data_IF_859559135147
#
_entry.id   IF_859559135147
#
_cell.length_a   1.000
_cell.length_b   1.000
_cell.length_c   1.000
_cell.angle_alpha   90.00
_cell.angle_beta   90.00
_cell.angle_gamma   90.00
#
_symmetry.space_group_name_H-M   'P 1'
#
loop_
_entity.id
_entity.type
_entity.pdbx_description
1 polymer ?
#
# COMPACT_ATOMS: atom_id res chain seq x y z
N UNK A 1 17.45 -16.85 -17.89
CA UNK A 1 17.57 -15.45 -17.07
C UNK A 1 17.68 -15.82 -15.88
N UNK A 2 19.08 -14.93 -15.39
CA UNK A 2 19.84 -14.99 -14.22
C UNK A 2 19.04 -14.15 -13.27
N UNK A 3 19.11 -14.97 -11.75
CA UNK A 3 18.37 -14.02 -10.43
C UNK A 3 19.42 -13.72 -9.97
N UNK A 4 19.58 -12.70 -8.61
CA UNK A 4 21.02 -12.61 -7.69
C UNK A 4 20.33 -12.61 -6.12
N UNK A 5 21.25 -13.40 -5.16
CA UNK A 5 20.66 -13.10 -3.69
C UNK A 5 21.70 -12.93 -3.65
N UNK A 6 21.65 -11.50 -2.21
CA UNK A 6 22.71 -11.46 -1.11
C UNK A 6 22.59 -11.51 0.21
N UNK A 7 22.99 -11.53 1.09
CA UNK A 7 22.97 -11.48 2.37
C UNK A 7 23.96 -11.06 3.03
N UNK A 8 23.68 -9.58 4.10
CA UNK A 8 24.70 -8.70 4.72
C UNK A 8 24.28 -8.90 6.43
N UNK A 9 25.55 -8.98 6.97
CA UNK A 9 25.75 -9.47 8.05
C UNK A 9 26.89 -8.53 8.91
N UNK A 10 26.76 -7.89 10.20
CA UNK A 10 27.70 -6.91 10.88
C UNK A 10 29.24 -6.64 10.49
N UNK A 11 29.86 -8.03 10.11
CA UNK A 11 31.39 -8.14 10.43
C UNK A 11 31.97 -7.35 8.86
N UNK A 12 31.68 -5.96 9.25
CA UNK A 12 33.33 -5.20 8.43
C UNK A 12 32.87 -5.35 6.72
N UNK A 13 32.44 -6.05 6.07
CA UNK A 13 32.34 -6.32 4.63
C UNK A 13 30.87 -5.47 4.31
N UNK A 14 30.90 -4.16 3.66
CA UNK A 14 30.15 -3.70 3.02
C UNK A 14 30.33 -4.35 1.65
N UNK A 15 29.18 -4.83 1.23
CA UNK A 15 29.35 -6.00 -0.23
C UNK A 15 28.99 -4.22 -0.92
N UNK A 16 30.20 -3.85 -1.49
CA UNK A 16 30.15 -2.89 -2.92
C UNK A 16 29.41 -3.46 -3.86
N UNK A 17 28.53 -4.09 -4.50
CA UNK A 17 28.36 -4.77 -5.52
C UNK A 17 28.53 -3.99 -7.11
N UNK A 18 29.82 -4.43 -7.40
CA UNK A 18 29.48 -4.57 -8.98
C UNK A 18 30.48 -6.09 -9.46
N UNK A 19 29.77 -7.00 -8.07
CA UNK A 19 30.71 -8.53 -8.21
C UNK A 19 28.95 -9.17 -7.89
N UNK A 20 28.38 -9.56 -8.74
CA UNK A 20 27.02 -10.48 -8.97
C UNK A 20 27.34 -11.85 -8.06
N UNK A 21 27.06 -12.36 -6.69
CA UNK A 21 27.00 -13.31 -5.88
C UNK A 21 25.59 -14.06 -6.13
N UNK A 22 26.21 -15.23 -6.82
CA UNK A 22 25.39 -16.15 -6.99
C UNK A 22 25.12 -16.52 -5.31
N UNK A 23 24.07 -16.70 -4.19
CA UNK A 23 24.04 -17.36 -3.06
C UNK A 23 22.86 -18.66 -3.34
N UNK A 24 23.21 -19.61 -3.86
CA UNK A 24 22.92 -20.73 -3.18
C UNK A 24 23.04 -21.44 -2.49
N UNK A 25 22.34 -20.81 -1.01
CA UNK A 25 21.81 -21.76 -0.12
C UNK A 25 21.28 -23.04 -0.15
N UNK A 26 21.52 -23.99 -0.32
CA UNK A 26 20.74 -25.57 -0.70
C UNK A 26 19.29 -25.48 -0.54
N UNK A 27 18.59 -25.95 -1.49
CA UNK A 27 17.63 -26.28 -1.61
C UNK A 27 16.30 -25.47 -0.64
N UNK A 28 15.76 -24.52 -0.10
CA UNK A 28 15.37 -24.44 0.91
C UNK A 28 15.80 -21.95 -0.01
N UNK A 29 14.81 -22.19 -0.64
CA UNK A 29 14.88 -20.25 -1.64
C UNK A 29 14.59 -19.54 -0.13
N UNK A 30 15.80 -19.30 0.58
CA UNK A 30 15.80 -17.72 1.44
C UNK A 30 15.59 -16.74 0.90
N UNK A 31 15.02 -15.54 1.65
CA UNK A 31 15.05 -14.65 1.16
C UNK A 31 16.11 -13.86 0.34
N UNK A 32 16.11 -13.43 -1.06
CA UNK A 32 16.83 -13.02 -1.80
C UNK A 32 17.52 -11.39 -1.70
N UNK A 33 17.09 -10.72 -1.12
CA UNK A 33 18.34 -9.81 -0.93
C UNK A 33 17.95 -9.67 1.06
N UNK A 34 19.01 -10.21 1.93
CA UNK A 34 18.63 -10.13 3.26
C UNK A 34 19.44 -9.13 4.05
N UNK A 35 19.28 -7.88 4.87
CA UNK A 35 19.80 -7.55 5.90
C UNK A 35 19.39 -7.82 7.06
N UNK A 36 20.35 -7.34 8.03
CA UNK A 36 20.28 -7.74 9.31
C UNK A 36 21.55 -7.62 10.17
N UNK A 37 21.33 -6.88 11.18
CA UNK A 37 22.71 -6.70 12.23
C UNK A 37 23.22 -5.03 12.00
N UNK A 38 22.67 -4.39 11.57
CA UNK A 38 23.06 -3.11 11.25
C UNK A 38 23.84 -3.51 9.58
N UNK A 39 23.54 -4.86 9.06
CA UNK A 39 24.04 -4.53 7.74
C UNK A 39 23.17 -3.65 6.39
N UNK A 40 24.75 -3.55 5.65
CA UNK A 40 24.06 -3.01 3.76
C UNK A 40 24.39 -3.08 2.99
N UNK A 41 23.28 -3.36 2.12
CA UNK A 41 22.97 -4.10 0.63
C UNK A 41 22.61 -2.51 0.12
N UNK A 42 23.56 -2.14 -0.85
CA UNK A 42 23.42 -1.67 -2.24
C UNK A 42 23.26 -2.39 -3.32
N UNK A 43 21.77 -2.28 -4.22
CA UNK A 43 22.01 -3.05 -5.45
C UNK A 43 21.69 -2.10 -6.43
N UNK A 44 22.23 -1.71 -7.23
CA UNK A 44 21.50 -1.56 -8.85
C UNK A 44 21.48 -1.83 -10.12
N UNK A 45 20.56 -2.06 -10.77
CA UNK A 45 20.39 -2.92 -12.27
C UNK A 45 20.25 -4.55 -11.76
N UNK A 46 19.48 -4.79 -10.96
CA UNK A 46 19.32 -6.02 -10.49
C UNK A 46 17.90 -6.56 -11.16
N UNK A 47 18.10 -7.97 -10.88
CA UNK A 47 16.83 -8.78 -11.06
C UNK A 47 16.90 -9.74 -9.76
N UNK A 48 16.03 -9.98 -9.15
CA UNK A 48 16.15 -10.80 -7.72
C UNK A 48 14.54 -11.55 -7.33
N UNK A 49 14.69 -12.65 -7.25
CA UNK A 49 13.19 -13.47 -7.00
C UNK A 49 13.84 -14.18 -5.80
N UNK A 50 12.26 -14.25 -4.44
CA UNK A 50 12.26 -15.05 -4.05
C UNK A 50 10.76 -16.17 -4.19
N UNK A 51 11.11 -17.36 -4.06
CA UNK A 51 9.82 -18.56 -4.27
C UNK A 51 9.42 -18.61 -2.48
N UNK A 52 8.21 -19.40 -2.65
CA UNK A 52 7.78 -20.16 -1.03
C UNK A 52 7.33 -18.76 -0.43
N UNK A 53 7.67 -19.17 0.90
CA UNK A 53 7.60 -18.13 2.17
C UNK A 53 8.75 -17.20 2.02
N UNK A 54 8.48 -16.38 1.42
CA UNK A 54 10.05 -15.59 1.64
C UNK A 54 9.65 -14.50 0.77
N UNK A 55 10.55 -13.66 1.20
CA UNK A 55 10.57 -11.59 0.50
C UNK A 55 11.69 -11.84 -0.45
N UNK A 56 10.91 -11.14 -1.34
CA UNK A 56 12.50 -10.73 -2.45
C UNK A 56 13.51 -9.71 -1.99
N UNK A 57 12.80 -8.90 -0.68
CA UNK A 57 13.75 -7.92 -0.38
C UNK A 57 13.84 -7.83 1.60
N UNK A 58 14.40 -8.54 2.38
CA UNK A 58 14.01 -8.87 3.63
C UNK A 58 15.16 -7.62 4.73
N UNK A 59 14.39 -7.32 5.52
CA UNK A 59 15.40 -6.24 6.18
C UNK A 59 14.21 -6.35 7.82
N UNK A 60 14.76 -7.14 8.85
CA UNK A 60 14.17 -7.44 10.20
C UNK A 60 14.70 -7.90 11.18
N UNK A 61 16.42 -8.84 11.05
CA UNK A 61 17.01 -9.38 12.26
C UNK A 61 17.58 -8.73 13.21
N UNK A 62 17.10 -8.60 14.35
CA UNK A 62 17.80 -7.17 15.09
C UNK A 62 18.94 -7.24 15.19
N UNK A 63 20.17 -5.71 15.25
CA UNK A 63 19.57 -4.83 15.24
C UNK A 63 19.30 -4.96 13.47
N UNK A 64 17.96 -4.04 12.85
CA UNK A 64 17.44 -4.10 11.56
C UNK A 64 18.84 -3.79 10.65
N UNK A 65 18.81 -4.01 9.63
CA UNK A 65 19.69 -4.08 8.45
C UNK A 65 18.97 -3.17 7.19
N UNK A 66 19.54 -2.41 6.61
CA UNK A 66 19.54 -1.56 5.58
C UNK A 66 19.71 -2.43 4.03
N UNK A 67 18.77 -2.37 3.24
CA UNK A 67 18.52 -2.62 1.97
C UNK A 67 18.20 -1.16 0.65
N UNK A 68 19.31 -0.90 -0.31
CA UNK A 68 19.03 -0.06 -1.00
C UNK A 68 19.11 -0.51 -3.10
N UNK A 69 18.11 -0.55 -3.28
CA UNK A 69 17.69 -1.31 -4.18
C UNK A 69 17.52 -0.49 -5.37
N UNK A 70 17.92 0.09 -6.01
CA UNK A 70 17.53 0.74 -7.62
C UNK A 70 17.42 0.15 -9.23
N UNK A 71 16.72 0.56 -10.06
CA UNK A 71 16.87 0.04 -11.34
C UNK A 71 16.38 -1.28 -11.46
N UNK A 72 15.79 -1.99 -10.12
CA UNK A 72 15.71 -3.51 -10.22
C UNK A 72 14.33 -4.25 -10.96
N UNK A 73 14.22 -5.33 -11.03
CA UNK A 73 13.42 -5.96 -11.36
C UNK A 73 12.89 -6.96 -10.10
N UNK A 74 12.02 -6.88 -9.29
CA UNK A 74 11.91 -7.94 -8.02
C UNK A 74 10.20 -8.84 -8.70
N UNK A 75 10.57 -9.96 -8.18
CA UNK A 75 9.74 -11.15 -8.47
C UNK A 75 9.67 -12.13 -7.45
N UNK A 76 8.54 -12.24 -7.15
CA UNK A 76 8.14 -13.62 -6.36
C UNK A 76 7.08 -14.62 -6.21
N UNK A 77 7.40 -15.88 -5.76
CA UNK A 77 6.15 -16.54 -6.48
C UNK A 77 6.18 -17.76 -5.46
N UNK A 78 5.39 -17.60 -4.39
CA UNK A 78 4.63 -18.85 -3.05
C UNK A 78 3.56 -18.30 -2.12
N UNK A 79 3.67 -19.05 -1.21
CA UNK A 79 2.67 -18.65 -0.03
C UNK A 79 2.98 -17.47 0.50
N UNK A 80 2.47 -16.42 0.43
CA UNK A 80 3.19 -15.01 1.42
C UNK A 80 4.28 -13.92 0.68
N UNK A 81 5.11 -14.22 -0.45
CA UNK A 81 6.14 -13.85 -1.18
C UNK A 81 5.37 -12.51 -1.11
N UNK A 82 6.86 -11.45 -0.27
CA UNK A 82 6.02 -10.24 -0.51
C UNK A 82 7.55 -9.53 -1.25
N UNK A 83 7.36 -8.53 -2.07
CA UNK A 83 8.66 -7.85 -2.66
C UNK A 83 8.99 -7.30 -1.82
N UNK A 84 8.95 -6.62 -0.53
CA UNK A 84 9.71 -6.16 0.55
C UNK A 84 8.63 -6.68 1.65
N UNK A 85 10.01 -6.85 2.41
CA UNK A 85 9.88 -7.40 4.22
C UNK A 85 10.44 -6.19 5.08
N UNK A 86 9.89 -5.62 5.79
CA UNK A 86 10.85 -4.70 6.25
C UNK A 86 10.22 -4.30 7.79
N UNK A 87 10.79 -4.54 9.28
CA UNK A 87 10.30 -4.28 10.10
C UNK A 87 11.12 -2.82 10.73
N UNK A 88 11.84 -1.95 9.34
CA UNK A 88 12.30 -0.72 10.03
C UNK A 88 12.75 0.00 8.72
N UNK A 89 13.33 0.27 8.14
CA UNK A 89 13.88 0.85 6.93
C UNK A 89 14.39 0.54 5.43
N UNK A 90 13.77 0.82 4.20
CA UNK A 90 14.15 0.46 2.95
C UNK A 90 14.69 1.27 2.25
N UNK A 91 15.26 1.46 1.09
CA UNK A 91 15.49 2.39 0.37
C UNK A 91 15.84 2.35 -0.92
N UNK A 92 14.43 2.55 -1.92
CA UNK A 92 14.63 3.09 -3.21
C UNK A 92 14.96 4.35 -3.50
N UNK A 93 16.19 5.27 -2.87
CA UNK A 93 16.42 6.38 -3.35
C UNK A 93 15.85 7.42 -2.80
N UNK A 94 16.54 8.09 -1.72
CA UNK A 94 15.92 9.62 -0.75
C UNK A 94 14.79 9.68 -0.24
N UNK A 95 15.35 8.91 1.44
CA UNK A 95 14.59 9.00 2.81
C UNK A 95 13.46 8.90 3.34
N UNK A 96 13.21 7.77 4.12
CA UNK A 96 11.97 6.31 4.26
C UNK A 96 11.11 6.13 3.37
N UNK A 97 11.55 4.86 3.09
CA UNK A 97 10.87 3.75 2.25
C UNK A 97 10.75 4.52 1.19
N UNK A 98 11.35 4.76 0.07
CA UNK A 98 11.13 5.37 -1.35
C UNK A 98 10.93 4.08 -2.55
N UNK A 99 10.44 4.41 -3.03
CA UNK A 99 10.64 3.52 -4.09
C UNK A 99 10.21 4.06 -5.75
N UNK A 100 11.20 4.61 -6.31
CA UNK A 100 11.42 5.03 -8.07
C UNK A 100 11.71 4.05 -9.03
N UNK A 101 11.23 4.66 -10.08
CA UNK A 101 11.85 3.92 -11.33
C UNK A 101 11.62 2.45 -11.47
N UNK A 102 10.41 1.54 -10.40
CA UNK A 102 10.53 0.55 -9.73
C UNK A 102 9.30 -0.38 -10.62
N UNK A 103 9.48 -1.62 -11.27
CA UNK A 103 8.01 -2.37 -11.72
C UNK A 103 8.38 -3.74 -11.06
N UNK A 104 7.14 -3.85 -10.25
CA UNK A 104 6.79 -4.99 -9.62
C UNK A 104 5.90 -5.91 -9.88
N UNK A 105 6.34 -7.08 -9.99
CA UNK A 105 4.82 -8.08 -9.72
C UNK A 105 5.07 -8.98 -8.97
N UNK A 106 3.46 -9.05 -8.13
CA UNK A 106 3.08 -10.09 -6.87
C UNK A 106 2.13 -10.55 -7.60
N UNK A 107 2.29 -11.97 -6.81
CA UNK A 107 1.15 -13.15 -7.57
C UNK A 107 0.74 -13.93 -6.94
N UNK A 108 0.47 -13.13 -5.56
CA UNK A 108 -0.56 -14.21 -4.15
C UNK A 108 -0.97 -13.08 -3.22
N UNK A 109 0.07 -12.37 -2.62
CA UNK A 109 -0.73 -12.20 -1.00
C UNK A 109 -1.18 -10.15 -1.29
N UNK A 110 -0.27 -9.45 -2.37
CA UNK A 110 -0.35 -7.88 -2.21
C UNK A 110 0.55 -7.44 -3.03
N UNK A 111 0.91 -6.77 -4.13
CA UNK A 111 2.12 -6.25 -4.90
C UNK A 111 2.82 -5.44 -4.15
N UNK A 112 2.40 -4.18 -2.57
CA UNK A 112 3.34 -4.31 -1.15
C UNK A 112 2.91 -5.05 -0.08
N UNK A 113 3.36 -5.04 0.74
CA UNK A 113 2.76 -5.56 2.15
C UNK A 113 3.81 -4.80 3.33
N UNK A 114 2.96 -4.01 3.89
CA UNK A 114 3.50 -3.01 4.99
C UNK A 114 3.38 -3.42 6.23
N UNK A 115 4.17 -3.20 7.27
CA UNK A 115 4.14 -3.63 8.60
C UNK A 115 4.88 -2.81 9.37
N UNK A 116 4.51 -2.20 10.75
CA UNK A 116 5.43 -1.17 11.59
C UNK A 116 5.11 -0.86 13.09
N UNK A 117 5.50 -1.44 14.00
CA UNK A 117 5.16 -1.01 15.45
C UNK A 117 5.29 0.50 15.48
N UNK A 118 5.11 1.01 14.65
CA UNK A 118 5.61 3.06 14.53
C UNK A 118 4.91 3.42 13.45
N UNK A 119 5.20 4.67 13.43
CA UNK A 119 4.95 5.71 12.25
C UNK A 119 5.71 5.57 11.10
N UNK A 120 5.01 5.76 9.29
CA UNK A 120 5.82 5.27 8.48
C UNK A 120 5.16 5.98 7.25
N UNK A 121 6.55 6.50 6.70
CA UNK A 121 6.43 7.07 5.36
C UNK A 121 6.79 6.54 4.05
N UNK A 122 6.25 6.17 3.28
CA UNK A 122 6.50 5.58 1.65
C UNK A 122 6.17 6.28 0.77
N UNK A 123 6.84 6.37 -0.49
CA UNK A 123 6.81 6.78 -1.42
C UNK A 123 6.84 5.76 -2.81
N UNK A 124 6.17 5.77 -3.78
CA UNK A 124 5.98 5.34 -4.96
C UNK A 124 6.08 6.65 -6.27
N UNK A 125 7.13 6.46 -6.97
CA UNK A 125 7.48 7.69 -7.83
C UNK A 125 7.58 6.88 -9.11
N UNK A 126 7.10 7.36 -10.26
CA UNK A 126 7.34 6.70 -11.39
C UNK A 126 7.85 5.42 -11.74
N UNK A 127 6.64 4.26 -11.38
CA UNK A 127 6.57 3.27 -10.56
C UNK A 127 5.44 2.39 -11.14
N UNK A 128 5.21 0.99 -11.11
CA UNK A 128 4.70 0.27 -11.38
C UNK A 128 4.76 -1.01 -10.70
N UNK A 129 3.29 -1.51 -9.79
CA UNK A 129 3.17 -2.59 -9.25
C UNK A 129 1.69 -3.17 -9.93
N UNK A 130 1.89 -4.44 -10.49
CA UNK A 130 1.01 -5.52 -10.96
C UNK A 130 0.87 -6.76 -9.73
N UNK A 131 -0.39 -6.89 -9.32
CA UNK A 131 -1.05 -8.00 -8.60
C UNK A 131 -1.51 -8.59 -9.41
N UNK A 132 -1.23 -10.26 -9.73
CA UNK A 132 -1.80 -11.32 -10.41
C UNK A 132 -3.02 -11.92 -9.41
N UNK A 133 -2.86 -11.73 -8.42
CA UNK A 133 -3.57 -13.15 -7.35
C UNK A 133 -4.98 -11.79 -7.61
N UNK A 134 -6.01 -13.06 -7.64
CA UNK A 134 -7.68 -13.07 -7.83
C UNK A 134 -7.84 -12.03 -6.79
N UNK A 135 -7.37 -12.41 -5.42
CA UNK A 135 -7.54 -11.64 -3.63
C UNK A 135 -7.07 -10.28 -3.42
N UNK A 136 -5.39 -10.05 -3.90
CA UNK A 136 -4.65 -9.51 -3.29
C UNK A 136 -4.42 -8.17 -3.53
N UNK A 137 -4.48 -7.03 -2.84
CA UNK A 137 -4.43 -6.04 -2.91
C UNK A 137 -3.17 -5.30 -3.48
N UNK A 138 -3.10 -4.37 -4.25
CA UNK A 138 -1.97 -3.39 -4.67
C UNK A 138 -0.73 -3.44 -3.52
N UNK A 139 -1.64 -2.72 -2.07
CA UNK A 139 -0.73 -2.12 -1.38
C UNK A 139 -2.04 -2.84 -0.13
N UNK A 140 -1.28 -3.91 1.18
CA UNK A 140 -1.58 -3.94 2.09
C UNK A 140 -0.80 -3.23 3.25
N UNK A 141 -1.77 -2.66 4.20
CA UNK A 141 -1.17 -2.58 5.56
C UNK A 141 -1.89 -2.81 6.84
N UNK A 142 -0.90 -3.38 7.32
CA UNK A 142 -1.20 -4.24 9.07
C UNK A 142 -0.16 -4.19 10.09
N UNK A 143 -0.77 -3.93 11.28
CA UNK A 143 -0.15 -3.48 12.27
C UNK A 143 0.65 -2.45 12.11
N UNK A 144 0.66 -1.12 11.58
CA UNK A 144 0.54 -0.20 11.27
C UNK A 144 0.14 1.45 11.14
N UNK A 145 0.86 2.55 11.37
CA UNK A 145 0.40 4.18 11.57
C UNK A 145 1.40 4.10 9.71
N UNK A 146 0.80 4.64 8.83
CA UNK A 146 1.28 4.82 7.52
C UNK A 146 0.72 6.03 6.47
N UNK A 147 1.53 6.68 6.07
CA UNK A 147 1.78 7.84 5.21
C UNK A 147 2.01 7.55 3.95
N UNK A 148 1.26 7.31 3.03
CA UNK A 148 2.13 6.55 1.68
C UNK A 148 1.67 7.92 0.40
N UNK A 149 2.81 8.02 -0.37
CA UNK A 149 2.79 9.35 -1.47
C UNK A 149 2.72 8.02 -2.21
N UNK A 150 1.77 8.17 -3.87
CA UNK A 150 2.17 7.45 -4.85
C UNK A 150 2.05 8.60 -5.74
N UNK A 151 2.89 8.78 -6.68
CA UNK A 151 3.26 9.74 -7.40
C UNK A 151 3.63 8.82 -9.11
N UNK A 152 2.60 9.63 -9.81
CA UNK A 152 3.06 8.93 -11.28
C UNK A 152 3.29 7.64 -11.40
N UNK A 153 2.59 6.97 -10.48
CA UNK A 153 2.57 5.31 -9.98
C UNK A 153 1.19 4.35 -11.03
N UNK A 154 1.88 3.51 -11.49
CA UNK A 154 0.38 2.62 -12.19
C UNK A 154 0.42 1.15 -10.72
N UNK A 155 -0.99 0.77 -10.70
CA UNK A 155 -1.29 -0.35 -9.96
C UNK A 155 -2.66 -0.51 -10.18
N UNK A 156 -2.17 -2.32 -10.66
CA UNK A 156 -2.81 -3.43 -11.35
C UNK A 156 -2.89 -4.58 -10.71
N UNK A 157 -4.24 -4.44 -10.07
CA UNK A 157 -4.70 -5.42 -9.40
C UNK A 157 -5.52 -6.21 -10.41
N UNK A 158 -5.45 -7.98 -10.57
CA UNK A 158 -6.74 -8.65 -10.65
C UNK A 158 -8.54 -8.46 -9.89
N UNK A 159 -7.71 -8.44 -8.67
CA UNK A 159 -8.62 -8.03 -7.09
C UNK A 159 -9.50 -7.11 -7.61
N UNK A 160 -8.80 -5.86 -8.21
CA UNK A 160 -9.33 -4.60 -8.09
C UNK A 160 -9.90 -3.94 -6.91
N UNK A 161 -8.38 -4.31 -6.28
CA UNK A 161 -8.30 -3.79 -4.78
C UNK A 161 -6.94 -2.77 -5.18
N UNK A 162 -7.19 -1.62 -4.99
CA UNK A 162 -5.76 -1.09 -4.87
C UNK A 162 -4.65 -0.98 -3.49
N UNK A 163 -5.68 -0.69 -2.39
CA UNK A 163 -5.36 -0.63 -1.22
C UNK A 163 -6.02 -1.38 0.20
N UNK A 164 -5.46 -1.83 1.18
CA UNK A 164 -6.34 -2.90 1.70
C UNK A 164 -5.27 -1.82 3.45
N UNK A 165 -6.00 -1.56 3.92
CA UNK A 165 -6.10 -1.66 5.91
C UNK A 165 -6.47 -2.39 6.66
N UNK A 166 -5.84 -3.26 7.57
CA UNK A 166 -6.59 -4.18 8.33
C UNK A 166 -5.85 -4.83 9.45
N UNK A 167 -5.91 -4.81 10.95
CA UNK A 167 -5.63 -5.05 11.96
C UNK A 167 -5.10 -6.83 11.66
N UNK A 168 -3.81 -6.57 11.36
CA UNK A 168 -3.27 -8.00 10.92
C UNK A 168 -1.61 -7.95 10.38
N UNK A 169 -0.90 -8.63 10.91
CA UNK A 169 0.54 -8.87 10.65
C UNK A 169 1.07 -10.29 10.23
N UNK A 170 1.90 -10.36 9.03
CA UNK A 170 2.39 -11.59 8.31
C UNK A 170 3.03 -12.45 8.90
N UNK A 171 2.92 -13.38 9.97
CA UNK A 171 3.25 -14.34 10.32
C UNK A 171 5.03 -14.14 10.38
N UNK A 172 5.47 -14.52 11.34
CA UNK A 172 6.99 -15.02 11.08
C UNK A 172 7.35 -16.02 10.14
N UNK A 173 6.77 -17.21 9.89
CA UNK A 173 6.72 -18.12 9.66
C UNK A 173 6.09 -17.74 7.56
N UNK A 174 5.82 -16.84 6.94
CA UNK A 174 5.08 -15.92 6.41
C UNK A 174 4.28 -17.06 5.55
N UNK A 175 3.09 -17.26 6.16
CA UNK A 175 2.04 -18.35 5.67
C UNK A 175 0.84 -18.11 5.75
N UNK A 176 0.49 -16.74 6.91
CA UNK A 176 -0.90 -16.24 7.16
C UNK A 176 -0.55 -14.59 7.50
N UNK A 177 -1.93 -14.16 7.48
CA UNK A 177 -1.84 -12.55 8.24
C UNK A 177 -2.48 -13.01 9.90
N UNK A 178 -1.68 -12.53 10.35
CA UNK A 178 -2.30 -12.95 11.62
C UNK A 178 -3.08 -11.45 12.21
N UNK A 179 -4.36 -12.14 12.83
CA UNK A 179 -5.14 -11.04 13.23
C UNK A 179 -4.87 -10.95 14.80
N UNK A 180 -5.79 -10.03 15.45
CA UNK A 180 -5.55 -9.31 16.88
C UNK A 180 -6.34 -10.87 17.71
N UNK A 181 -6.52 -11.61 17.31
CA UNK A 181 -7.18 -12.99 17.72
C UNK A 181 -5.86 -14.05 18.05
N UNK A 182 -4.85 -14.08 17.41
CA UNK A 182 -3.32 -14.39 17.40
C UNK A 182 -2.55 -13.50 18.49
N UNK A 183 -2.89 -12.52 17.99
CA UNK A 183 -2.00 -11.47 18.94
C UNK A 183 -2.86 -9.96 19.06
N UNK A 184 -3.19 -9.58 20.65
CA UNK A 184 -3.83 -9.20 20.96
C UNK A 184 -3.26 -7.45 21.06
N UNK A 185 -1.84 -7.62 20.81
CA UNK A 185 -0.83 -6.46 20.67
C UNK A 185 -1.18 -5.36 19.33
N UNK A 186 -1.75 -6.28 18.20
CA UNK A 186 -2.13 -6.43 16.62
C UNK A 186 -3.10 -5.18 17.33
N UNK A 187 -2.75 -3.78 16.93
CA UNK A 187 -3.99 -2.31 17.08
C UNK A 187 -4.36 -2.17 15.79
N UNK A 188 -5.90 -1.68 15.21
CA UNK A 188 -6.61 -1.30 13.89
C UNK A 188 -5.29 -0.30 13.55
N UNK A 189 -5.36 -0.30 12.26
CA UNK A 189 -5.06 1.36 11.46
C UNK A 189 -5.18 2.24 11.38
N UNK A 190 -4.15 3.15 10.85
CA UNK A 190 -4.55 3.98 10.28
C UNK A 190 -3.36 4.47 8.66
N UNK A 191 -4.38 4.34 8.07
CA UNK A 191 -3.77 4.76 6.73
C UNK A 191 -3.60 6.07 5.85
N UNK A 192 -2.73 6.94 5.32
CA UNK A 192 -2.88 8.16 5.14
C UNK A 192 -1.97 8.59 3.55
N UNK A 193 -3.10 7.96 2.58
CA UNK A 193 -2.31 7.86 0.94
C UNK A 193 -2.63 9.16 0.24
N UNK A 194 -1.43 9.65 -0.53
CA UNK A 194 -1.71 10.87 -1.32
C UNK A 194 -1.62 10.33 -3.04
N UNK A 195 -2.47 10.26 -3.89
CA UNK A 195 -2.16 10.13 -5.01
C UNK A 195 -1.96 11.60 -5.89
N UNK A 196 -1.04 11.43 -7.18
CA UNK A 196 -0.52 12.34 -7.18
C UNK A 196 -0.17 12.40 -9.07
N UNK A 197 -0.58 12.78 -10.14
CA UNK A 197 -0.18 12.31 -11.30
C UNK A 197 -0.01 11.37 -11.98
N UNK A 198 -1.14 10.66 -10.89
CA UNK A 198 -1.46 9.06 -11.63
C UNK A 198 -2.98 8.80 -12.35
N UNK A 199 -3.16 7.59 -12.67
CA UNK A 199 -4.74 6.91 -12.82
C UNK A 199 -4.96 5.26 -12.36
N UNK A 200 -5.27 5.30 -11.50
CA UNK A 200 -5.71 4.37 -10.70
C UNK A 200 -7.03 3.68 -10.93
N UNK A 201 -7.19 2.81 -10.84
CA UNK A 201 -8.51 2.08 -10.97
C UNK A 201 -8.38 0.61 -9.58
N UNK A 202 -9.61 0.80 -9.03
CA UNK A 202 -9.79 -0.10 -7.85
C UNK A 202 -10.54 0.11 -6.87
N UNK A 203 -10.47 0.14 -5.85
CA UNK A 203 -11.35 0.02 -4.55
C UNK A 203 -10.39 0.08 -3.58
N UNK A 204 -10.56 1.14 -2.09
CA UNK A 204 -9.87 1.41 -1.46
C UNK A 204 -10.19 0.35 0.18
N UNK A 205 -9.88 -0.58 0.88
CA UNK A 205 -10.82 -1.49 1.55
C UNK A 205 -10.40 -1.14 3.22
N UNK A 206 -11.21 -0.81 3.96
CA UNK A 206 -10.81 -1.12 5.60
C UNK A 206 -11.09 -2.33 6.48
N UNK A 207 -10.55 -2.65 7.43
CA UNK A 207 -11.19 -4.23 8.13
C UNK A 207 -10.99 -4.03 9.57
N UNK A 208 -11.87 -4.31 10.67
CA UNK A 208 -11.54 -4.45 11.65
C UNK A 208 -11.41 -3.18 12.41
N UNK A 209 -11.95 -2.05 12.58
CA UNK A 209 -12.00 -0.87 13.00
C UNK A 209 -10.21 0.16 12.17
N UNK A 210 -9.95 -0.40 11.22
CA UNK A 210 -9.32 0.17 10.46
C UNK A 210 -9.44 1.70 10.26
N UNK A 211 -8.89 2.79 9.68
CA UNK A 211 -9.49 4.13 8.60
C UNK A 211 -8.05 4.39 8.09
N UNK A 212 -8.92 4.87 6.54
CA UNK A 212 -8.26 5.17 5.48
C UNK A 212 -8.06 6.45 5.43
N UNK A 213 -7.34 7.35 5.10
CA UNK A 213 -7.43 8.98 4.29
C UNK A 213 -7.26 8.50 3.03
N UNK A 214 -7.69 9.20 1.86
CA UNK A 214 -7.09 8.69 0.75
C UNK A 214 -7.37 10.22 -0.09
N UNK A 215 -6.33 10.88 -0.97
CA UNK A 215 -6.43 12.40 -1.24
C UNK A 215 -5.94 12.36 -3.27
N UNK A 216 -6.94 12.68 -3.94
CA UNK A 216 -6.33 12.35 -5.50
C UNK A 216 -6.28 13.87 -5.74
N UNK A 217 -4.72 13.82 -6.02
CA UNK A 217 -4.23 15.13 -6.40
C UNK A 217 -3.84 15.55 -7.69
N UNK A 218 -3.28 16.73 -7.98
CA UNK A 218 -2.68 17.06 -9.11
C UNK A 218 -2.45 16.47 -10.42
N UNK A 219 -3.63 16.28 -11.17
CA UNK A 219 -4.75 15.90 -12.17
C UNK A 219 -4.32 14.59 -12.31
N UNK A 220 -4.74 13.95 -10.97
CA UNK A 220 -4.84 12.27 -10.96
C UNK A 220 -5.98 12.17 -11.28
N UNK A 221 -6.17 10.70 -11.53
CA UNK A 221 -7.94 9.93 -11.69
C UNK A 221 -8.16 8.67 -10.54
N UNK A 222 -9.35 8.48 -9.62
CA UNK A 222 -9.18 7.56 -9.12
C UNK A 222 -10.41 6.92 -9.60
N UNK A 223 -10.66 5.43 -10.50
CA UNK A 223 -11.60 5.07 -10.29
C UNK A 223 -12.06 3.87 -9.46
N UNK A 224 -13.09 3.99 -8.76
CA UNK A 224 -13.27 2.92 -7.51
C UNK A 224 -14.31 3.37 -6.74
N UNK A 225 -13.96 2.86 -5.13
CA UNK A 225 -14.91 3.00 -3.82
C UNK A 225 -14.26 2.95 -2.64
N UNK A 226 -14.63 3.27 -1.51
CA UNK A 226 -14.07 2.92 -0.25
C UNK A 226 -15.25 1.98 0.46
N UNK A 227 -14.71 0.89 0.56
CA UNK A 227 -15.49 -0.11 0.99
C UNK A 227 -15.18 -0.78 2.76
N UNK A 228 -16.18 -1.09 3.75
CA UNK A 228 -15.73 -2.03 4.42
C UNK A 228 -15.16 -3.71 4.13
N UNK A 229 -14.55 -4.08 4.31
CA UNK A 229 -14.15 -5.44 4.39
C UNK A 229 -14.54 -6.10 5.04
N UNK A 230 -15.07 -6.94 5.26
CA UNK A 230 -16.06 -8.02 6.18
C UNK A 230 -16.89 -7.84 6.92
N UNK A 231 -16.92 -8.17 8.24
CA UNK A 231 -18.14 -7.68 9.09
C UNK A 231 -17.11 -6.95 9.83
N UNK A 232 -17.70 -5.89 10.01
CA UNK A 232 -17.22 -5.06 11.45
C UNK A 232 -17.29 -3.42 10.94
N UNK A 233 -16.82 -2.38 11.34
CA UNK A 233 -16.62 -0.95 11.34
C UNK A 233 -15.49 -0.66 10.47
N UNK A 234 -15.17 0.06 9.53
CA UNK A 234 -14.34 0.90 8.86
C UNK A 234 -14.18 2.51 8.93
N UNK A 235 -13.12 3.49 9.09
CA UNK A 235 -13.15 4.40 8.44
C UNK A 235 -12.81 5.41 7.46
N UNK A 236 -13.54 6.04 6.78
CA UNK A 236 -12.43 6.69 5.67
C UNK A 236 -13.22 8.20 5.53
N UNK A 237 -11.79 8.78 5.35
CA UNK A 237 -11.71 10.39 4.61
C UNK A 237 -11.11 10.79 3.55
N UNK A 238 -11.85 10.78 1.87
CA UNK A 238 -11.72 11.13 0.94
C UNK A 238 -11.40 13.05 0.34
N UNK A 239 -10.66 12.79 -0.03
CA UNK A 239 -10.48 13.95 -0.91
C UNK A 239 -9.81 14.05 -2.26
N UNK A 240 -10.66 15.10 -3.24
CA UNK A 240 -10.26 15.30 -4.30
C UNK A 240 -10.05 16.50 -4.20
N UNK A 241 -8.80 16.94 -5.13
CA UNK A 241 -8.72 18.32 -5.29
C UNK A 241 -9.16 18.87 -6.75
N UNK A 242 -8.97 20.12 -6.98
CA UNK A 242 -9.83 21.19 -8.26
C UNK A 242 -9.50 20.65 -9.78
N UNK A 243 -8.65 19.84 -9.85
CA UNK A 243 -7.68 19.36 -10.58
C UNK A 243 -7.73 17.96 -11.31
N UNK A 244 -8.05 17.05 -10.17
CA UNK A 244 -7.72 15.91 -10.29
C UNK A 244 -9.59 15.30 -10.27
N UNK A 245 -9.94 13.95 -10.79
CA UNK A 245 -11.11 13.17 -11.21
C UNK A 245 -11.38 11.89 -10.11
N UNK A 246 -12.61 11.93 -9.55
CA UNK A 246 -12.28 10.81 -8.97
C UNK A 246 -14.13 9.73 -10.12
N UNK A 247 -13.87 9.10 -10.42
CA UNK A 247 -15.18 8.41 -10.97
C UNK A 247 -15.37 7.30 -10.09
N UNK A 248 -16.83 7.19 -9.37
CA UNK A 248 -17.27 6.72 -8.29
C UNK A 248 -18.04 5.57 -8.66
N UNK A 249 -17.65 4.29 -8.11
CA UNK A 249 -17.92 3.24 -9.05
C UNK A 249 -19.33 2.59 -8.46
N UNK A 250 -19.69 2.76 -7.16
CA UNK A 250 -21.00 2.64 -6.58
C UNK A 250 -20.98 3.43 -4.78
N UNK A 251 -21.95 3.03 -4.00
CA UNK A 251 -22.80 4.02 -3.20
C UNK A 251 -21.61 3.81 -1.91
N UNK A 252 -20.85 4.61 -1.25
CA UNK A 252 -19.90 4.99 -0.59
C UNK A 252 -20.77 5.66 1.01
N UNK A 253 -20.28 5.19 2.09
CA UNK A 253 -19.86 5.44 3.26
C UNK A 253 -18.72 6.43 3.79
N UNK A 254 -18.74 7.48 3.71
CA UNK A 254 -17.23 8.22 4.21
C UNK A 254 -17.47 8.85 6.07
N UNK A 255 -16.44 9.14 6.98
CA UNK A 255 -16.44 9.76 7.52
C UNK A 255 -16.37 11.43 7.18
N UNK A 256 -15.44 11.49 6.60
CA UNK A 256 -15.32 12.64 5.73
C UNK A 256 -14.98 13.06 4.13
N UNK A 257 -15.54 13.86 3.66
CA UNK A 257 -15.01 13.49 2.23
C UNK A 257 -14.90 15.77 1.88
N UNK A 258 -13.87 15.45 1.22
CA UNK A 258 -13.85 17.05 0.68
C UNK A 258 -13.54 17.12 -0.97
N UNK A 259 -13.99 18.01 -1.40
CA UNK A 259 -14.33 18.13 -2.91
C UNK A 259 -12.99 19.76 -3.17
N UNK A 260 -12.33 19.44 -3.65
CA UNK A 260 -11.77 21.26 -4.12
C UNK A 260 -12.56 21.65 -5.41
N UNK A 261 -13.13 21.04 -6.43
CA UNK A 261 -14.02 21.82 -7.43
C UNK A 261 -15.69 21.91 -6.75
N UNK A 262 -15.84 23.64 -6.17
CA UNK A 262 -17.24 23.63 -6.01
C UNK A 262 -18.25 23.24 -6.68
N UNK A 263 -18.46 23.10 -7.84
CA UNK A 263 -19.70 22.54 -8.65
C UNK A 263 -19.06 21.01 -8.90
N UNK A 264 -18.68 20.12 -8.38
CA UNK A 264 -18.47 18.89 -8.17
C UNK A 264 -18.38 18.23 -9.38
N UNK A 265 -18.06 18.94 -10.74
CA UNK A 265 -18.03 18.21 -12.02
C UNK A 265 -16.74 17.51 -12.22
N UNK A 266 -15.72 17.66 -11.39
CA UNK A 266 -14.75 16.54 -11.06
C UNK A 266 -15.09 15.30 -10.80
N UNK A 267 -16.16 14.94 -10.11
CA UNK A 267 -16.95 14.00 -9.40
C UNK A 267 -17.63 13.17 -10.16
N UNK A 268 -17.43 11.75 -11.01
CA UNK A 268 -17.98 11.36 -12.01
C UNK A 268 -19.03 9.82 -11.34
N UNK A 269 -19.89 10.17 -10.45
CA UNK A 269 -20.51 8.99 -9.66
C UNK A 269 -21.83 7.95 -10.46
N UNK A 270 -21.39 7.65 -10.02
CA UNK A 270 -22.14 5.67 -10.01
C UNK A 270 -23.15 5.45 -9.36
N UNK A 271 -22.82 5.94 -8.14
CA UNK A 271 -23.94 5.88 -6.82
C UNK A 271 -23.97 6.90 -6.04
N UNK A 272 -24.15 7.22 -4.70
CA UNK A 272 -24.52 8.28 -3.92
C UNK A 272 -22.91 8.06 -2.54
N UNK A 273 -22.48 9.27 -2.54
CA UNK A 273 -21.77 9.74 -1.45
C UNK A 273 -22.69 10.30 0.14
N UNK A 274 -22.24 9.56 1.08
CA UNK A 274 -22.98 9.30 2.25
C UNK A 274 -21.85 10.01 2.87
N UNK A 275 -21.42 11.18 4.35
CA UNK A 275 -20.85 11.37 5.24
C UNK A 275 -21.64 11.37 6.65
N UNK A 276 -20.76 10.80 7.40
CA UNK A 276 -20.88 10.75 9.02
C UNK A 276 -20.61 12.18 9.90
N UNK A 277 -19.58 12.87 9.25
CA UNK A 277 -18.99 14.45 9.63
C UNK A 277 -19.93 14.98 8.55
N UNK A 278 -20.49 16.20 9.25
CA UNK A 278 -21.03 17.77 8.92
C UNK A 278 -19.86 18.10 8.00
N UNK A 279 -20.66 18.12 6.89
CA UNK A 279 -19.63 19.71 5.79
C UNK A 279 -20.05 20.37 6.70
N UNK A 280 -19.00 21.51 7.05
CA UNK A 280 -18.70 23.15 7.30
C UNK A 280 -19.55 23.49 6.25
N UNK A 281 -20.71 23.74 6.19
CA UNK A 281 -21.86 24.43 5.78
C UNK A 281 -22.38 25.38 6.49
N UNK A 282 -21.87 25.89 7.64
CA UNK A 282 -22.58 26.95 8.11
C UNK A 282 -23.65 26.73 9.36
N UNK A 283 -24.15 25.50 9.24
CA UNK A 283 -25.25 25.68 9.81
C UNK A 283 -25.62 23.57 10.45
N UNK A 284 -25.97 23.87 11.70
CA UNK A 284 -25.92 22.47 12.71
C UNK A 284 -26.86 22.00 12.54
N UNK A 285 -27.18 20.65 11.88
CA UNK A 285 -28.27 19.84 12.00
C UNK A 285 -28.51 18.75 11.45
N UNK A 286 -27.72 18.37 10.13
CA UNK A 286 -28.30 17.56 9.28
C UNK A 286 -27.36 16.40 8.78
N UNK A 287 -28.00 15.24 8.21
CA UNK A 287 -27.68 14.22 7.46
C UNK A 287 -27.29 14.52 5.98
N UNK A 288 -26.20 14.72 5.55
CA UNK A 288 -26.25 14.46 3.99
C UNK A 288 -26.49 13.43 3.49
N UNK A 289 -26.98 13.28 2.38
CA UNK A 289 -27.04 12.21 1.47
C UNK A 289 -26.63 12.88 -0.23
N UNK A 290 -25.46 12.69 -0.36
CA UNK A 290 -25.17 13.69 -1.84
C UNK A 290 -25.46 12.57 -3.10
N UNK A 291 -26.50 12.40 -3.52
CA UNK A 291 -27.17 12.04 -4.60
C UNK A 291 -26.29 12.39 -6.00
N UNK A 292 -25.59 12.19 -6.22
CA UNK A 292 -24.61 12.48 -7.17
C UNK A 292 -25.86 12.08 -8.88
N UNK A 293 -27.16 11.64 -8.71
CA UNK A 293 -27.22 10.88 -9.97
C UNK A 293 -28.05 12.50 -10.87
N UNK A 294 -27.15 13.17 -11.33
CA UNK A 294 -28.09 14.82 -12.20
C UNK A 294 -27.86 15.52 -10.94
N UNK A 295 -26.86 15.90 -10.35
CA UNK A 295 -26.78 17.51 -10.33
C UNK A 295 -28.04 18.02 -9.52
N UNK A 296 -28.96 16.97 -8.29
CA UNK A 296 -29.18 17.68 -7.24
C UNK A 296 -28.99 17.01 -6.08
N UNK A 297 -28.54 17.89 -5.29
CA UNK A 297 -28.91 17.51 -3.61
C UNK A 297 -30.37 17.27 -3.28
N UNK A 298 -30.38 16.11 -2.31
CA UNK A 298 -31.71 16.14 -2.02
C UNK A 298 -31.59 16.21 -0.70
N UNK A 299 -32.41 16.96 0.61
CA UNK A 299 -32.20 16.28 1.62
C UNK A 299 -33.32 15.09 1.83
N UNK A 300 -32.03 14.72 2.98
CA UNK A 300 -32.68 13.37 3.43
C UNK A 300 -33.36 13.48 4.42
N UNK A 301 -34.56 12.82 3.94
CA UNK A 301 -36.53 12.59 5.22
C UNK A 301 -35.45 11.94 6.53
N UNK A 302 -35.80 12.81 7.61
CA UNK A 302 -35.70 11.70 9.08
C UNK A 302 -36.63 11.08 9.00
#
# INVERSE_FOLDING_TARGET
>A
MDYYCVAAFPSGTTPESGVAIRLHLGDRLQDCLYSAGNGTIHANNVRHYAGENHCSSFSGVGPAGYIYVADAVAHTAGIVSAIFYTLRETYGTNVKSVFRNVDFTAVLLAGTVMFSSSDRQYLFEYSRLTVTAPGGPGLWFGHVIADARIVRTGIDTASGILLTANTSQVTRAFDHFAGSEENHEIQPEVVSDVVEESDLVGDVVAYNGSSISWSVSKHSTWTGGARVGGQGSASFSISVDELSTWVLTGDVHLNAFRNGDGKHGNIRSRGTISTTTRLRLGVSGWRMSLNLQGAQIMPGSS
#
